data_IF_120029132715
#
_entry.id   IF_120029132715
#
_cell.length_a   1.000
_cell.length_b   1.000
_cell.length_c   1.000
_cell.angle_alpha   90.00
_cell.angle_beta   90.00
_cell.angle_gamma   90.00
#
_symmetry.space_group_name_H-M   'P 1'
#
loop_
_entity.id
_entity.type
_entity.pdbx_description
1 polymer ?
#
# COMPACT_ATOMS: atom_id res chain seq x y z
N UNK A 1 3.67 -13.61 12.97
CA UNK A 1 4.64 -13.44 11.53
C UNK A 1 4.63 -12.71 10.94
N UNK A 2 5.78 -12.13 11.13
CA UNK A 2 5.55 -10.25 9.81
C UNK A 2 5.79 -10.80 8.39
N UNK A 3 4.57 -10.14 7.80
CA UNK A 3 4.69 -9.94 6.50
C UNK A 3 5.91 -10.44 5.27
N UNK A 4 6.85 -9.60 5.76
CA UNK A 4 8.23 -9.64 4.99
C UNK A 4 8.56 -10.99 5.36
N UNK A 5 8.42 -11.34 6.55
CA UNK A 5 9.45 -12.88 6.40
C UNK A 5 8.13 -14.06 5.49
N UNK A 6 7.03 -14.13 5.61
CA UNK A 6 6.44 -14.59 5.15
C UNK A 6 6.65 -14.80 3.87
N UNK A 7 6.47 -13.84 3.02
CA UNK A 7 6.95 -13.39 1.57
C UNK A 7 8.51 -13.78 1.10
N UNK A 8 9.44 -14.45 1.34
CA UNK A 8 10.92 -14.42 1.56
C UNK A 8 11.48 -15.45 0.60
N UNK A 9 10.11 -16.41 0.12
CA UNK A 9 10.30 -17.34 -1.08
C UNK A 9 9.34 -17.02 -2.47
N UNK A 10 8.55 -15.95 -2.24
CA UNK A 10 7.35 -15.13 -3.20
C UNK A 10 8.20 -14.79 -4.28
N UNK A 11 8.34 -15.12 -5.34
CA UNK A 11 9.64 -14.48 -6.32
C UNK A 11 8.41 -14.12 -7.71
N UNK A 12 7.20 -14.48 -8.13
CA UNK A 12 6.64 -13.99 -8.43
C UNK A 12 5.36 -13.02 -7.95
N UNK A 13 5.74 -12.19 -6.91
CA UNK A 13 4.56 -11.87 -5.93
C UNK A 13 5.46 -10.26 -5.90
N UNK A 14 4.34 -9.57 -6.62
CA UNK A 14 4.90 -7.49 -6.44
C UNK A 14 4.28 -6.90 -5.46
N UNK A 15 5.31 -6.80 -4.55
CA UNK A 15 4.49 -5.64 -3.27
C UNK A 15 4.37 -3.95 -3.89
N UNK A 16 3.76 -3.41 -4.61
CA UNK A 16 3.69 -1.90 -5.09
C UNK A 16 3.27 -0.81 -3.43
N UNK A 17 3.70 -0.16 -3.36
CA UNK A 17 3.46 0.98 -2.22
C UNK A 17 3.15 2.44 -2.89
N UNK A 18 1.84 2.70 -3.28
CA UNK A 18 1.68 3.99 -4.12
C UNK A 18 1.54 4.82 -3.08
N UNK A 19 2.13 6.23 -3.11
CA UNK A 19 2.19 7.28 -2.37
C UNK A 19 1.77 8.70 -2.74
N UNK A 20 0.84 9.64 -2.07
CA UNK A 20 0.93 10.98 -2.95
C UNK A 20 2.04 11.63 -2.76
N UNK A 21 2.30 12.34 -3.76
CA UNK A 21 3.53 13.21 -3.56
C UNK A 21 4.14 13.82 -2.32
N UNK A 22 2.55 14.41 -2.01
CA UNK A 22 3.11 15.14 -0.41
C UNK A 22 3.90 14.46 0.46
N UNK A 23 3.17 12.89 0.70
CA UNK A 23 4.07 12.01 1.60
C UNK A 23 5.53 11.82 1.45
N UNK A 24 6.28 12.59 0.20
CA UNK A 24 7.48 12.16 -0.62
C UNK A 24 8.46 13.18 0.29
N UNK A 25 8.92 13.28 1.10
CA UNK A 25 9.73 13.87 2.13
C UNK A 25 10.87 13.08 2.90
N UNK A 26 12.02 13.98 3.42
CA UNK A 26 13.46 13.16 4.06
C UNK A 26 13.31 12.23 4.74
N UNK A 27 12.13 12.21 5.59
CA UNK A 27 11.71 10.89 6.51
C UNK A 27 11.31 9.84 5.97
N UNK A 28 10.63 10.24 4.74
CA UNK A 28 10.02 9.12 4.28
C UNK A 28 11.24 8.20 3.80
N UNK A 29 11.89 8.75 2.85
CA UNK A 29 12.67 8.26 2.29
C UNK A 29 14.24 7.58 3.24
N UNK A 30 14.66 8.51 4.55
CA UNK A 30 14.89 7.70 5.22
C UNK A 30 14.43 6.45 5.73
N UNK A 31 13.20 6.09 6.04
CA UNK A 31 12.42 4.91 6.28
C UNK A 31 12.80 4.05 5.30
N UNK A 32 12.19 4.11 4.40
CA UNK A 32 12.66 3.01 3.10
C UNK A 32 13.86 2.98 2.85
N UNK A 33 14.97 3.43 3.11
CA UNK A 33 16.28 3.46 2.93
C UNK A 33 16.62 2.50 4.08
N UNK A 34 16.53 2.59 5.51
CA UNK A 34 17.00 2.29 6.65
C UNK A 34 16.24 0.86 6.88
N UNK A 35 15.00 0.24 6.06
CA UNK A 35 14.74 -0.68 6.50
C UNK A 35 14.75 -1.16 5.07
N UNK A 36 15.57 -1.38 4.27
CA UNK A 36 16.34 -1.68 3.21
C UNK A 36 14.97 -1.91 2.24
N UNK A 37 13.94 -1.39 2.50
CA UNK A 37 11.79 -1.76 1.62
C UNK A 37 12.29 -2.22 0.26
N UNK A 38 13.15 -1.14 -0.58
CA UNK A 38 13.61 -1.24 -2.06
C UNK A 38 13.60 -2.54 -2.36
N UNK A 39 14.37 -3.94 -1.42
CA UNK A 39 14.57 -5.19 -2.05
C UNK A 39 13.74 -6.04 -2.73
N UNK A 40 12.41 -5.27 -1.82
CA UNK A 40 11.27 -6.65 -1.96
C UNK A 40 9.95 -4.88 -2.64
N UNK A 41 9.53 -4.27 -2.25
CA UNK A 41 8.71 -3.12 -2.31
C UNK A 41 8.99 -2.11 -3.16
N UNK A 42 7.90 -1.93 -4.56
CA UNK A 42 8.53 -1.17 -5.27
C UNK A 42 7.85 0.19 -4.87
N UNK A 43 7.92 1.63 -4.53
CA UNK A 43 7.81 2.43 -3.99
C UNK A 43 7.35 3.40 -5.22
N UNK A 44 6.24 3.45 -5.57
CA UNK A 44 5.57 4.77 -6.66
C UNK A 44 5.24 5.91 -6.55
N UNK A 45 4.71 7.18 -7.22
CA UNK A 45 4.29 8.30 -6.66
C UNK A 45 3.33 8.68 -7.50
N UNK A 46 1.65 8.86 -6.52
CA UNK A 46 0.66 9.22 -7.51
C UNK A 46 0.91 11.05 -7.57
N UNK A 47 1.64 11.55 -8.38
CA UNK A 47 2.29 12.93 -8.42
C UNK A 47 0.45 13.72 -8.97
N UNK A 48 0.08 13.62 -9.31
CA UNK A 48 -1.16 14.29 -9.62
C UNK A 48 -2.24 14.09 -8.77
N UNK A 49 -2.09 13.33 -7.64
CA UNK A 49 -3.44 12.04 -7.42
C UNK A 49 -4.47 11.63 -8.11
N UNK A 50 -4.27 10.98 -9.54
CA UNK A 50 -5.02 10.79 -10.63
C UNK A 50 -5.51 9.37 -9.69
N UNK A 51 -4.51 8.47 -9.51
CA UNK A 51 -4.77 7.19 -8.89
C UNK A 51 -5.79 7.16 -7.48
N UNK A 52 -5.51 8.16 -6.92
CA UNK A 52 -5.86 7.99 -5.08
C UNK A 52 -7.22 8.47 -6.00
N UNK A 53 -7.54 9.51 -6.47
CA UNK A 53 -9.06 10.20 -7.05
C UNK A 53 -9.52 8.69 -7.73
N UNK A 54 -9.19 8.14 -8.51
CA UNK A 54 -9.86 7.54 -9.56
C UNK A 54 -10.56 5.99 -9.13
N UNK A 55 -9.62 5.55 -7.70
CA UNK A 55 -10.01 4.48 -6.65
C UNK A 55 -10.76 5.18 -5.27
N UNK A 56 -11.33 6.57 -5.72
CA UNK A 56 -11.96 7.01 -4.46
C UNK A 56 -11.58 7.03 -2.92
N UNK A 57 -10.06 7.09 -3.00
CA UNK A 57 -9.63 6.93 -2.26
C UNK A 57 -9.00 8.72 -1.20
N UNK A 58 -9.63 9.55 -1.81
CA UNK A 58 -9.85 10.77 -1.45
C UNK A 58 -10.35 11.47 -0.22
N UNK A 59 -9.81 11.27 1.22
CA UNK A 59 -10.14 12.11 2.30
C UNK A 59 -11.60 12.93 1.71
N UNK A 60 -12.92 13.16 2.16
CA UNK A 60 -13.69 14.11 1.79
C UNK A 60 -13.33 14.76 3.04
N UNK A 61 -13.12 14.75 3.92
CA UNK A 61 -12.97 16.03 5.23
C UNK A 61 -11.24 15.78 6.15
N UNK A 62 -10.28 16.23 4.78
CA UNK A 62 -9.44 16.10 5.90
C UNK A 62 -8.32 17.20 6.51
N UNK A 63 -8.00 17.02 7.47
CA UNK A 63 -7.29 17.74 8.30
C UNK A 63 -6.10 18.57 7.87
N UNK A 64 -5.47 19.49 7.86
CA UNK A 64 -4.50 20.17 7.22
C UNK A 64 -3.06 19.27 6.91
N UNK A 65 -3.19 18.28 7.62
CA UNK A 65 -2.01 17.55 7.80
C UNK A 65 -2.20 16.16 6.32
N UNK A 66 -3.85 15.89 6.52
CA UNK A 66 -4.00 14.99 5.85
C UNK A 66 -4.24 15.12 4.51
N UNK A 67 -4.58 16.85 4.30
CA UNK A 67 -4.97 17.60 2.53
C UNK A 67 -3.86 17.01 1.49
N UNK A 68 -4.85 15.81 0.35
CA UNK A 68 -3.98 15.08 -0.02
C UNK A 68 -3.59 14.05 0.16
N UNK A 69 -3.72 13.28 1.42
CA UNK A 69 -3.32 12.04 1.64
C UNK A 69 -4.39 11.26 1.42
N UNK A 70 -3.91 9.45 0.67
CA UNK A 70 -5.05 8.92 0.72
C UNK A 70 -5.78 8.63 1.67
N UNK A 71 -6.65 7.88 2.06
CA UNK A 71 -7.17 6.49 2.67
C UNK A 71 -6.45 5.19 2.55
N UNK A 72 -5.58 5.10 4.07
CA UNK A 72 -4.85 3.82 4.04
C UNK A 72 -5.56 2.16 2.89
N UNK A 73 -5.52 2.03 2.34
CA UNK A 73 -6.11 0.85 1.52
C UNK A 73 -4.92 0.18 0.75
N UNK A 74 -5.55 -1.46 0.41
CA UNK A 74 -5.04 -2.23 0.18
C UNK A 74 -6.42 -3.13 -0.45
N UNK A 75 -5.07 -3.33 -2.14
CA UNK A 75 -5.50 -4.14 -2.81
C UNK A 75 -4.84 -5.42 -3.53
N UNK A 76 -5.60 -6.26 -3.40
CA UNK A 76 -4.87 -7.90 -4.54
C UNK A 76 -5.26 -8.34 -5.03
N UNK A 77 -4.05 -8.12 -6.56
CA UNK A 77 -4.72 -8.23 -7.74
C UNK A 77 -4.25 -9.94 -8.06
N UNK A 78 -4.75 -10.59 -8.85
CA UNK A 78 -4.23 -12.12 -9.15
C UNK A 78 -3.65 -11.47 -10.61
N UNK A 79 -3.02 -12.43 -11.51
CA UNK A 79 -1.85 -12.64 -12.40
C UNK A 79 -2.54 -12.11 -13.72
N UNK A 80 -4.13 -12.16 -13.87
CA UNK A 80 -5.10 -11.92 -14.61
C UNK A 80 -5.07 -9.84 -14.25
N UNK A 81 -4.69 -9.91 -13.00
CA UNK A 81 -4.60 -8.04 -12.77
C UNK A 81 -6.23 -7.85 -12.37
N UNK A 82 -7.05 -9.07 -11.98
CA UNK A 82 -8.58 -8.79 -11.33
C UNK A 82 -8.33 -8.91 -9.77
N UNK A 83 -8.80 -8.07 -9.40
CA UNK A 83 -8.91 -7.59 -7.82
C UNK A 83 -9.63 -8.73 -7.47
N UNK A 84 -9.26 -9.53 -6.18
CA UNK A 84 -9.08 -10.11 -5.34
C UNK A 84 -9.42 -9.85 -3.99
N UNK A 85 -9.15 -9.09 -3.62
CA UNK A 85 -8.91 -8.10 -2.16
C UNK A 85 -8.97 -6.94 -2.41
N UNK A 86 -10.04 -6.12 -1.70
CA UNK A 86 -10.13 -4.48 -1.09
C UNK A 86 -10.28 -3.89 -0.08
N UNK A 87 -9.38 -3.71 1.22
CA UNK A 87 -9.50 -3.20 2.16
C UNK A 87 -9.33 -1.75 1.83
N UNK A 88 -9.91 -1.05 2.69
CA UNK A 88 -10.25 0.50 2.43
C UNK A 88 -10.42 0.86 4.05
N UNK A 89 -9.35 1.57 4.64
CA UNK A 89 -9.23 1.74 5.94
C UNK A 89 -9.49 3.73 5.95
N UNK A 90 -10.63 3.83 6.68
CA UNK A 90 -11.07 5.06 7.67
C UNK A 90 -10.04 5.77 8.24
N UNK A 91 -9.67 5.08 9.14
CA UNK A 91 -9.14 5.44 10.24
C UNK A 91 -7.19 5.14 9.97
N UNK A 92 -6.48 5.76 10.24
CA UNK A 92 -5.07 5.76 9.51
C UNK A 92 -4.06 5.51 10.49
N UNK A 93 -4.75 5.07 12.07
CA UNK A 93 -3.92 4.13 12.80
C UNK A 93 -4.48 2.87 13.01
N UNK A 94 -5.28 2.35 12.05
CA UNK A 94 -5.52 1.02 11.59
C UNK A 94 -4.57 0.45 10.95
N UNK A 95 -3.69 -0.81 10.85
CA UNK A 95 -3.08 -1.21 9.93
C UNK A 95 -4.05 -2.55 9.16
N UNK A 96 -3.50 -2.85 7.86
CA UNK A 96 -4.23 -4.49 8.05
C UNK A 96 -3.18 -5.24 8.40
N UNK A 97 -4.06 -6.62 8.72
CA UNK A 97 -3.38 -7.14 9.32
C UNK A 97 -2.72 -8.08 8.54
N UNK A 98 -1.48 -8.66 8.59
CA UNK A 98 -0.58 -9.35 7.62
C UNK A 98 -0.72 -10.87 7.32
N UNK A 99 -1.10 -11.59 8.43
CA UNK A 99 -1.66 -13.02 8.52
C UNK A 99 -3.40 -12.95 7.56
N UNK A 100 -4.08 -11.87 7.50
CA UNK A 100 -5.21 -11.81 6.21
C UNK A 100 -4.95 -11.63 5.63
N UNK A 101 -3.63 -10.62 4.94
CA UNK A 101 -3.25 -10.66 3.47
C UNK A 101 -2.42 -12.14 3.10
N UNK A 102 -1.95 -12.73 4.15
CA UNK A 102 -1.73 -13.85 3.28
C UNK A 102 -2.54 -15.41 3.13
N UNK A 103 -3.67 -14.92 4.11
CA UNK A 103 -5.12 -15.98 3.76
C UNK A 103 -5.57 -15.58 2.61
N UNK A 104 -5.78 -14.33 2.01
CA UNK A 104 -5.92 -14.08 1.01
C UNK A 104 -5.20 -14.60 0.22
N UNK A 105 -4.13 -14.23 -0.55
CA UNK A 105 -2.57 -14.74 -1.26
C UNK A 105 -2.91 -16.34 -1.34
N UNK A 106 -3.21 -16.71 -0.59
CA UNK A 106 -3.20 -18.58 -0.47
C UNK A 106 -4.34 -18.74 -0.93
N UNK A 107 -5.72 -17.86 -1.04
CA UNK A 107 -6.74 -18.27 -1.60
C UNK A 107 -6.65 -18.21 -3.51
N UNK A 108 -5.64 -17.10 -3.65
CA UNK A 108 -5.67 -16.36 -5.37
C UNK A 108 -5.21 -18.16 -5.87
N UNK A 109 -6.09 -18.37 -6.97
CA UNK A 109 -5.65 -19.78 -7.90
C UNK A 109 -4.18 -19.73 -8.61
#
# INVERSE_FOLDING_TARGET
MELRQALEGQDDLVVLYVMAERQINAKTRAFVDDLALRDRVRFLVDADGAVIRSYGLRLESPEPIEQGVPHPATYLLDREGLVRMVDVRRDFHLWLDGGFVMEQLAAIP
#
